data_IF_146703287587
#
_entry.id   IF_146703287587
#
_cell.length_a   1.000
_cell.length_b   1.000
_cell.length_c   1.000
_cell.angle_alpha   90.00
_cell.angle_beta   90.00
_cell.angle_gamma   90.00
#
_symmetry.space_group_name_H-M   'P 1'
#
loop_
_entity.id
_entity.type
_entity.pdbx_description
1 polymer ?
#
# COMPACT_ATOMS: atom_id res chain seq x y z
N UNK A 1 -18.39 6.76 -4.87
CA UNK A 1 -16.80 6.42 -4.90
C UNK A 1 -16.54 6.85 -3.78
N UNK A 2 -15.59 6.22 -2.74
CA UNK A 2 -14.97 6.74 -1.47
C UNK A 2 -14.03 7.80 -1.66
N UNK A 3 -13.31 7.83 -2.92
CA UNK A 3 -12.27 8.92 -3.39
C UNK A 3 -12.71 10.42 -3.58
N UNK A 4 -14.06 10.97 -3.00
CA UNK A 4 -14.06 11.98 -3.05
C UNK A 4 -13.78 13.24 -2.31
N UNK A 5 -12.92 12.36 -0.77
CA UNK A 5 -12.28 13.19 0.15
C UNK A 5 -10.90 13.90 -0.44
N UNK A 6 -9.95 13.46 -0.81
CA UNK A 6 -8.98 13.17 -2.16
C UNK A 6 -9.54 14.81 -2.81
N UNK A 7 -8.72 15.93 -2.60
CA UNK A 7 -8.87 17.02 -3.22
C UNK A 7 -7.67 17.58 -4.03
N UNK A 8 -6.74 16.88 -3.63
CA UNK A 8 -5.18 16.34 -4.54
C UNK A 8 -5.20 16.23 -5.24
N UNK A 9 -4.69 16.43 -7.21
CA UNK A 9 -4.31 15.53 -7.84
C UNK A 9 -3.38 13.93 -7.35
N UNK A 10 -4.30 12.71 -8.00
CA UNK A 10 -3.67 11.69 -7.69
C UNK A 10 -1.85 11.63 -8.30
N UNK A 11 -1.15 11.33 -7.94
CA UNK A 11 0.10 10.86 -8.01
C UNK A 11 0.07 9.66 -8.82
N UNK A 12 0.44 9.91 -10.31
CA UNK A 12 0.27 9.06 -11.15
C UNK A 12 1.59 7.97 -11.24
N UNK A 13 2.47 8.85 -10.93
CA UNK A 13 4.23 7.90 -11.22
C UNK A 13 4.30 7.15 -10.08
N UNK A 14 5.53 6.24 -10.19
CA UNK A 14 5.93 5.22 -9.39
C UNK A 14 6.51 6.11 -8.55
N UNK A 15 6.46 5.74 -7.22
CA UNK A 15 7.34 6.17 -5.87
C UNK A 15 8.04 5.29 -5.20
N UNK A 16 9.67 5.44 -5.13
CA UNK A 16 10.01 4.54 -4.66
C UNK A 16 9.63 4.20 -2.53
N UNK A 17 9.48 3.09 -2.03
CA UNK A 17 9.42 3.12 -0.63
C UNK A 17 10.07 4.40 -0.12
N UNK A 18 11.11 4.87 -0.11
CA UNK A 18 12.24 5.76 0.26
C UNK A 18 11.05 6.97 0.27
N UNK A 19 10.99 8.00 -0.61
CA UNK A 19 10.06 8.81 -0.68
C UNK A 19 8.87 9.00 0.11
N UNK A 20 8.01 7.63 0.19
CA UNK A 20 6.83 7.89 1.33
C UNK A 20 7.51 8.03 2.58
N UNK A 21 8.74 7.10 2.95
CA UNK A 21 9.53 7.57 4.24
C UNK A 21 9.52 8.77 4.29
N UNK A 22 10.58 9.53 3.51
CA UNK A 22 10.93 10.77 3.47
C UNK A 22 9.49 11.63 3.95
N UNK A 23 9.06 11.62 3.42
CA UNK A 23 7.51 12.25 3.13
C UNK A 23 7.00 12.39 4.59
N UNK A 24 6.65 11.20 4.95
CA UNK A 24 6.11 10.93 6.38
C UNK A 24 6.94 11.61 7.76
N UNK A 25 8.33 11.72 7.51
CA UNK A 25 9.62 12.02 8.66
C UNK A 25 9.15 13.45 8.80
N UNK A 26 9.63 14.12 7.44
CA UNK A 26 9.32 15.28 7.27
C UNK A 26 8.13 15.93 7.54
N UNK A 27 6.81 15.50 7.36
CA UNK A 27 5.62 15.74 8.01
C UNK A 27 5.36 15.67 9.42
N UNK A 28 6.64 15.43 10.21
CA UNK A 28 6.65 15.06 11.83
C UNK A 28 5.64 14.13 11.99
N UNK A 29 5.60 12.81 10.98
CA UNK A 29 5.18 11.43 11.75
C UNK A 29 6.36 10.42 11.75
N UNK A 30 6.27 9.22 12.86
CA UNK A 30 6.87 8.27 12.67
C UNK A 30 6.20 7.28 12.34
N UNK A 31 6.69 6.29 11.41
CA UNK A 31 6.50 4.71 10.90
C UNK A 31 6.78 4.06 12.16
N UNK A 32 5.75 3.28 12.91
CA UNK A 32 5.18 2.49 13.50
C UNK A 32 5.28 1.38 13.10
N UNK A 33 4.91 0.86 11.79
CA UNK A 33 4.38 -0.53 11.63
C UNK A 33 4.04 -0.29 9.64
N UNK A 34 4.63 -1.14 9.00
CA UNK A 34 4.84 -1.38 7.55
C UNK A 34 4.19 -2.98 7.41
N UNK A 35 3.03 -2.55 6.21
CA UNK A 35 2.82 -3.99 5.88
C UNK A 35 2.70 -4.61 4.23
N UNK A 36 3.45 -4.73 3.87
CA UNK A 36 2.92 -5.18 2.29
C UNK A 36 1.41 -6.72 1.58
N UNK A 37 0.50 -6.28 2.02
CA UNK A 37 -0.32 -6.68 2.04
C UNK A 37 -0.58 -8.00 0.97
N UNK A 38 -0.59 -9.51 1.25
CA UNK A 38 -0.37 -10.72 0.64
C UNK A 38 -1.89 -11.31 0.42
N UNK A 39 -2.23 -11.94 -0.46
CA UNK A 39 -3.28 -13.02 -0.74
C UNK A 39 -3.28 -14.13 0.21
N UNK A 40 -3.69 -14.19 1.36
CA UNK A 40 -3.89 -15.62 2.15
C UNK A 40 -5.19 -16.65 1.14
N UNK A 41 -4.63 -17.68 1.88
CA UNK A 41 -5.81 -18.99 1.21
C UNK A 41 -7.00 -18.82 1.26
N UNK A 42 -7.33 -18.07 2.48
CA UNK A 42 -9.12 -17.63 2.64
C UNK A 42 -9.27 -16.86 1.56
N UNK A 43 -8.41 -16.26 0.69
CA UNK A 43 -8.83 -15.22 -0.03
C UNK A 43 -8.67 -15.41 -1.52
N UNK A 44 -8.45 -16.60 -1.71
CA UNK A 44 -7.67 -16.96 -2.80
C UNK A 44 -9.50 -17.45 -4.16
N UNK A 45 -10.44 -17.02 -2.85
CA UNK A 45 -11.63 -16.92 -4.09
C UNK A 45 -11.96 -15.66 -4.50
N UNK A 46 -10.71 -14.51 -4.55
CA UNK A 46 -10.81 -13.48 -4.83
C UNK A 46 -9.89 -12.96 -6.19
N UNK A 47 -9.72 -14.08 -6.12
CA UNK A 47 -8.44 -14.27 -7.80
C UNK A 47 -8.99 -15.53 -8.89
N UNK A 48 -9.20 -15.03 -9.72
CA UNK A 48 -9.82 -15.82 -10.93
C UNK A 48 -9.15 -17.09 -10.97
N UNK A 49 -7.74 -16.99 -11.51
CA UNK A 49 -6.73 -17.81 -11.78
C UNK A 49 -5.87 -18.32 -10.88
N UNK A 50 -4.69 -19.09 -10.82
CA UNK A 50 -3.97 -19.56 -10.33
C UNK A 50 -2.19 -18.41 -10.53
N UNK A 51 -2.65 -18.28 -12.00
CA UNK A 51 -1.39 -17.17 -12.17
C UNK A 51 -1.56 -16.13 -11.22
N UNK A 52 -3.02 -15.40 -11.02
CA UNK A 52 -3.56 -14.20 -10.00
C UNK A 52 -3.12 -14.40 -8.77
N UNK A 53 -3.40 -15.38 -8.31
CA UNK A 53 -3.08 -15.52 -6.74
C UNK A 53 -1.16 -16.07 -7.05
N UNK A 54 -0.68 -16.71 -7.67
CA UNK A 54 0.98 -16.76 -7.18
C UNK A 54 1.24 -15.09 -7.64
N UNK A 55 0.59 -14.28 -8.68
CA UNK A 55 1.30 -13.31 -8.59
C UNK A 55 0.88 -12.04 -7.64
N UNK A 56 -0.37 -11.98 -6.82
CA UNK A 56 -0.41 -12.13 -5.33
C UNK A 56 -0.08 -12.18 -4.31
N UNK A 57 0.70 -13.50 -4.39
CA UNK A 57 1.72 -14.11 -3.45
C UNK A 57 3.34 -13.46 -3.50
N UNK A 58 3.42 -12.90 -4.57
CA UNK A 58 4.95 -12.69 -4.99
C UNK A 58 5.35 -11.22 -5.55
N UNK A 59 4.04 -10.96 -5.71
CA UNK A 59 3.96 -9.33 -5.91
C UNK A 59 3.21 -8.49 -5.15
N UNK A 60 3.89 -7.48 -4.33
CA UNK A 60 3.43 -6.53 -3.69
C UNK A 60 2.26 -5.37 -4.44
N UNK A 61 1.48 -5.73 -4.66
CA UNK A 61 0.46 -4.55 -5.51
C UNK A 61 0.35 -3.10 -4.35
N UNK A 62 0.14 -3.69 -3.02
CA UNK A 62 0.06 -2.27 -2.27
C UNK A 62 0.42 -2.48 -1.15
N UNK A 63 0.92 -1.28 -0.59
CA UNK A 63 1.45 -0.87 0.67
C UNK A 63 0.42 -0.36 2.10
N UNK A 64 1.33 -0.90 3.13
CA UNK A 64 -0.07 0.08 4.22
C UNK A 64 1.19 0.50 5.21
N UNK A 65 0.89 1.41 6.05
CA UNK A 65 1.51 2.91 6.70
C UNK A 65 1.09 2.57 7.96
N UNK A 66 1.43 2.53 9.15
CA UNK A 66 0.83 2.93 10.54
C UNK A 66 1.72 3.71 11.04
N UNK A 67 0.98 5.53 11.15
CA UNK A 67 1.97 6.31 11.41
C UNK A 67 1.57 6.99 12.38
N UNK A 68 2.45 7.66 13.36
CA UNK A 68 2.21 8.12 14.34
C UNK A 68 2.54 9.81 14.24
N UNK A 69 2.11 10.59 14.90
CA UNK A 69 2.27 11.84 15.05
C UNK A 69 3.12 12.17 15.69
N UNK A 70 4.49 12.85 16.03
CA UNK A 70 5.31 13.51 16.77
C UNK A 70 4.93 14.54 17.82
#
# INVERSE_FOLDING_TARGET
PPWKHFTSEFIWFHRPLSDYWKAFRNAGFEITDFEEPRITEQQFHLAETEKEIKNAQNRPYSVAFKLQKI
#
